data_IF_742053964313
#
_entry.id   IF_742053964313
#
_cell.length_a   1.000
_cell.length_b   1.000
_cell.length_c   1.000
_cell.angle_alpha   90.00
_cell.angle_beta   90.00
_cell.angle_gamma   90.00
#
_symmetry.space_group_name_H-M   'P 1'
#
loop_
_entity.id
_entity.type
_entity.pdbx_description
1 polymer ?
#
# COMPACT_ATOMS: atom_id res chain seq x y z
N UNK A 1 -2.57 40.64 9.22
CA UNK A 1 -3.99 39.98 9.58
C UNK A 1 -4.34 38.69 8.33
N UNK A 2 -4.20 37.79 8.72
CA UNK A 2 -4.02 36.65 7.44
C UNK A 2 -5.10 36.09 7.32
N UNK A 3 -5.90 36.73 5.94
CA UNK A 3 -7.45 35.87 5.83
C UNK A 3 -7.07 35.04 6.11
N UNK A 4 -7.97 33.51 7.21
CA UNK A 4 -8.23 32.32 7.03
C UNK A 4 -9.28 32.31 6.27
N UNK A 5 -8.85 31.53 4.42
CA UNK A 5 -9.50 31.13 3.73
C UNK A 5 -10.39 30.06 4.40
N UNK A 6 -12.01 30.29 4.58
CA UNK A 6 -12.56 29.50 5.40
C UNK A 6 -12.61 27.91 5.00
N UNK A 7 -12.29 27.40 4.93
CA UNK A 7 -11.91 25.51 5.15
C UNK A 7 -13.37 25.41 5.32
N UNK A 8 -13.90 24.87 4.58
CA UNK A 8 -15.48 24.78 4.32
C UNK A 8 -15.55 23.35 5.13
N UNK A 9 -16.42 22.99 6.25
CA UNK A 9 -15.63 21.91 7.29
C UNK A 9 -16.64 21.12 6.72
N UNK A 10 -16.15 19.82 6.11
CA UNK A 10 -16.36 18.57 6.11
C UNK A 10 -17.29 17.70 7.23
N UNK A 11 -18.36 17.35 5.93
CA UNK A 11 -19.96 17.15 7.02
C UNK A 11 -20.15 15.77 6.53
N UNK A 12 -19.94 15.71 5.12
CA UNK A 12 -20.22 14.34 4.30
C UNK A 12 -19.01 13.74 3.83
N UNK A 13 -19.28 12.39 3.54
CA UNK A 13 -18.09 11.62 2.69
C UNK A 13 -18.76 10.23 2.20
N UNK A 14 -18.20 10.39 1.03
CA UNK A 14 -18.55 9.48 -0.20
C UNK A 14 -17.53 8.84 -0.49
N UNK A 15 -18.25 7.19 -0.63
CA UNK A 15 -17.07 6.05 -0.99
C UNK A 15 -17.55 5.52 -1.81
N UNK A 16 -17.09 5.91 -2.85
CA UNK A 16 -17.55 4.96 -4.30
C UNK A 16 -17.08 3.44 -4.09
N UNK A 17 -17.39 2.77 -4.96
CA UNK A 17 -16.75 1.61 -5.46
C UNK A 17 -15.59 1.40 -6.13
N UNK A 18 -14.47 0.94 -5.62
CA UNK A 18 -13.80 0.75 -6.69
C UNK A 18 -14.31 0.45 -8.33
N UNK A 19 -13.08 0.67 -9.03
CA UNK A 19 -13.66 0.38 -10.45
C UNK A 19 -11.93 -0.20 -11.23
N UNK A 20 -11.10 0.00 -10.75
CA UNK A 20 -10.20 -0.58 -10.96
C UNK A 20 -9.96 -1.74 -11.50
N UNK A 21 -9.40 -2.63 -12.33
CA UNK A 21 -9.44 -4.21 -12.15
C UNK A 21 -8.89 -4.82 -11.28
N UNK A 22 -9.24 -5.46 -10.68
CA UNK A 22 -8.26 -6.40 -9.60
C UNK A 22 -8.49 -6.02 -8.18
N UNK A 23 -8.83 -4.63 -8.07
CA UNK A 23 -9.14 -3.93 -6.68
C UNK A 23 -10.09 -4.36 -6.27
N UNK A 24 -10.58 -5.25 -4.97
CA UNK A 24 -11.52 -5.84 -4.28
C UNK A 24 -11.77 -4.93 -3.12
N UNK A 25 -11.00 -3.87 -2.58
CA UNK A 25 -10.59 -3.63 -1.18
C UNK A 25 -11.78 -1.53 -1.70
N UNK A 26 -12.19 -1.92 -0.03
CA UNK A 26 -13.02 -0.52 -0.17
C UNK A 26 -12.19 0.26 0.83
N UNK A 27 -12.34 1.69 1.01
CA UNK A 27 -11.50 2.37 1.65
C UNK A 27 -12.00 2.85 2.94
N UNK A 28 -13.23 2.37 2.91
CA UNK A 28 -13.29 2.85 4.79
C UNK A 28 -14.24 0.82 5.37
N UNK A 29 -13.71 0.81 6.51
CA UNK A 29 -14.49 -0.42 7.40
C UNK A 29 -15.65 -0.10 8.19
N UNK A 30 -16.60 -0.75 8.12
CA UNK A 30 -17.55 -0.74 9.45
C UNK A 30 -17.00 0.22 11.22
N UNK A 31 -16.09 -0.19 11.44
CA UNK A 31 -15.00 0.70 12.29
C UNK A 31 -15.15 2.02 12.13
N UNK A 32 -14.09 2.40 11.22
CA UNK A 32 -14.28 3.82 10.53
C UNK A 32 -15.01 4.29 10.10
N UNK A 33 -16.58 4.29 9.86
CA UNK A 33 -18.11 4.91 9.21
C UNK A 33 -18.40 5.32 11.39
N UNK A 34 -18.77 4.40 12.29
CA UNK A 34 -18.51 4.75 13.42
C UNK A 34 -17.42 5.92 14.03
N UNK A 35 -15.98 6.20 13.75
CA UNK A 35 -15.25 7.05 13.81
C UNK A 35 -15.96 8.68 13.30
N UNK A 36 -16.03 8.32 11.49
CA UNK A 36 -16.28 9.26 10.82
C UNK A 36 -17.62 9.74 11.56
N UNK A 37 -18.79 8.91 12.40
CA UNK A 37 -20.06 9.26 12.93
C UNK A 37 -19.97 10.19 14.32
N UNK A 38 -18.82 9.54 14.88
CA UNK A 38 -18.48 10.45 16.39
C UNK A 38 -18.26 12.21 15.66
N UNK A 39 -17.60 12.28 15.15
CA UNK A 39 -17.23 13.38 14.43
C UNK A 39 -18.33 14.11 13.94
N UNK A 40 -19.32 13.85 13.64
CA UNK A 40 -21.26 14.32 13.25
C UNK A 40 -20.83 14.49 11.89
N UNK A 41 -19.63 13.72 10.93
CA UNK A 41 -19.79 13.16 9.48
C UNK A 41 -20.21 11.87 9.03
N UNK A 42 -21.62 12.54 7.97
CA UNK A 42 -21.85 11.47 7.81
C UNK A 42 -21.61 10.69 6.78
N UNK A 43 -21.55 9.58 6.19
CA UNK A 43 -21.22 8.46 5.34
C UNK A 43 -22.16 7.80 4.34
N UNK A 44 -21.62 7.88 2.68
CA UNK A 44 -22.48 7.56 1.88
C UNK A 44 -21.94 6.89 1.19
N UNK A 45 -21.90 5.10 1.04
CA UNK A 45 -21.21 4.17 0.80
C UNK A 45 -21.72 3.91 -0.50
N UNK A 46 -21.20 3.47 -1.64
CA UNK A 46 -22.04 2.95 -2.63
C UNK A 46 -22.44 1.76 -2.49
N UNK A 47 -23.57 0.74 -2.82
CA UNK A 47 -24.06 -0.78 -2.90
C UNK A 47 -23.34 -1.35 -3.43
N UNK A 48 -22.29 -2.21 -2.93
CA UNK A 48 -21.45 -3.53 -3.00
C UNK A 48 -20.44 -3.01 -2.74
N UNK A 49 -19.97 -1.81 -2.58
CA UNK A 49 -18.29 -1.17 -2.36
C UNK A 49 -17.45 -2.21 -1.73
N UNK A 50 -18.21 -2.55 -0.87
CA UNK A 50 -17.43 -3.54 0.02
C UNK A 50 -17.54 -5.60 -0.23
N UNK A 51 -18.21 -5.40 -1.28
CA UNK A 51 -19.08 -7.05 -1.44
C UNK A 51 -17.54 -8.03 -1.79
N UNK A 52 -16.15 -7.32 -2.36
CA UNK A 52 -15.19 -7.81 -2.35
C UNK A 52 -14.08 -7.94 -1.62
N UNK A 53 -14.49 -7.05 -0.79
CA UNK A 53 -13.69 -7.22 0.47
C UNK A 53 -14.45 -8.22 1.67
N UNK A 54 -15.66 -8.95 1.52
CA UNK A 54 -16.35 -9.35 2.18
C UNK A 54 -17.10 -8.69 3.19
N UNK A 55 -17.24 -7.15 2.91
CA UNK A 55 -17.92 -6.28 3.85
C UNK A 55 -19.71 -6.10 3.18
N UNK A 56 -20.84 -6.88 3.03
CA UNK A 56 -21.72 -5.76 2.87
C UNK A 56 -22.62 -4.91 3.39
N UNK A 57 -23.19 -4.37 2.14
CA UNK A 57 -23.81 -3.21 2.46
C UNK A 57 -24.72 -3.24 4.26
N UNK A 58 -25.36 -4.00 4.39
CA UNK A 58 -25.72 -4.26 6.05
C UNK A 58 -24.83 -4.12 7.17
N UNK A 59 -23.36 -4.61 6.88
CA UNK A 59 -22.68 -3.91 8.05
C UNK A 59 -22.06 -1.97 8.34
N UNK A 60 -21.89 -1.95 7.02
CA UNK A 60 -22.07 -0.39 6.67
C UNK A 60 -23.21 0.70 7.35
N UNK A 61 -24.66 -0.09 6.82
CA UNK A 61 -25.89 0.52 7.70
C UNK A 61 -25.81 0.61 9.19
N UNK A 62 -25.08 -0.68 9.44
CA UNK A 62 -24.89 -1.21 10.98
C UNK A 62 -24.70 -0.61 12.05
N UNK A 63 -23.58 0.29 11.24
CA UNK A 63 -22.49 1.01 11.70
C UNK A 63 -23.15 2.89 11.62
N UNK A 64 -23.74 3.02 11.11
CA UNK A 64 -24.36 4.41 10.26
C UNK A 64 -24.21 5.18 9.15
N UNK A 65 -24.10 4.46 8.07
CA UNK A 65 -23.75 4.51 6.55
C UNK A 65 -24.88 4.46 6.16
N UNK A 66 -25.11 5.88 5.59
CA UNK A 66 -26.16 5.91 3.90
C UNK A 66 -25.78 4.66 2.94
N UNK A 67 -26.55 3.75 2.48
CA UNK A 67 -26.60 3.44 1.36
C UNK A 67 -26.66 3.91 0.17
N UNK A 68 -25.88 4.41 -0.80
CA UNK A 68 -26.20 5.16 -2.46
C UNK A 68 -26.06 4.08 -3.48
N UNK A 69 -27.41 4.56 -4.16
CA UNK A 69 -27.68 3.74 -5.60
C UNK A 69 -26.42 3.78 -6.23
N UNK A 70 -25.84 4.74 -6.47
CA UNK A 70 -24.83 4.98 -7.52
C UNK A 70 -23.54 5.05 -7.64
N UNK A 71 -22.66 5.38 -8.46
CA UNK A 71 -21.24 6.01 -8.28
C UNK A 71 -21.32 7.38 -7.82
N UNK A 72 -22.12 8.21 -8.94
CA UNK A 72 -22.75 9.72 -9.23
C UNK A 72 -23.21 10.01 -7.58
N UNK A 73 -23.89 9.48 -6.65
CA UNK A 73 -24.19 9.58 -5.22
C UNK A 73 -23.09 9.64 -4.53
N UNK A 74 -22.19 8.68 -4.46
CA UNK A 74 -21.11 8.93 -3.60
C UNK A 74 -20.03 9.89 -3.68
N UNK A 75 -19.65 9.70 -5.13
CA UNK A 75 -19.03 10.95 -5.59
C UNK A 75 -19.78 12.70 -5.64
N UNK A 76 -20.90 12.97 -5.11
CA UNK A 76 -21.73 14.02 -4.71
C UNK A 76 -21.24 14.57 -3.49
N UNK A 77 -20.47 13.85 -2.76
CA UNK A 77 -19.81 14.17 -1.21
C UNK A 77 -19.39 15.17 -1.01
N UNK A 78 -19.07 16.25 0.07
CA UNK A 78 -17.82 17.08 0.12
C UNK A 78 -16.40 16.50 0.01
N UNK A 79 -16.37 15.43 0.47
CA UNK A 79 -15.20 14.53 0.21
C UNK A 79 -15.55 12.97 -0.23
N UNK A 80 -14.41 12.69 -0.98
CA UNK A 80 -14.71 11.41 -1.34
C UNK A 80 -13.52 10.51 -1.32
N UNK A 81 -13.51 9.57 -0.19
CA UNK A 81 -12.32 8.59 0.13
C UNK A 81 -12.37 7.36 -0.79
N UNK A 82 -11.09 6.97 -1.45
CA UNK A 82 -11.24 6.01 -2.70
C UNK A 82 -9.61 5.27 -1.95
N UNK A 83 -9.71 3.96 -2.72
CA UNK A 83 -8.47 3.26 -2.10
C UNK A 83 -7.67 3.61 -3.49
N UNK A 84 -7.68 3.38 -4.87
CA UNK A 84 -7.25 3.90 -5.99
C UNK A 84 -7.11 5.16 -6.69
N UNK A 85 -6.60 5.74 -7.20
CA UNK A 85 -6.45 6.48 -8.34
C UNK A 85 -7.89 6.57 -9.16
N UNK A 86 -8.63 7.98 -8.93
CA UNK A 86 -9.71 7.86 -10.22
C UNK A 86 -9.01 7.21 -11.60
N UNK A 87 -10.16 6.50 -12.41
CA UNK A 87 -10.27 6.21 -13.40
C UNK A 87 -10.77 7.26 -14.39
N UNK A 88 -10.51 7.22 -15.74
CA UNK A 88 -11.31 8.00 -16.88
C UNK A 88 -12.52 8.18 -16.90
N UNK A 89 -13.57 7.48 -16.55
CA UNK A 89 -15.05 7.08 -16.11
C UNK A 89 -15.25 7.76 -15.35
N UNK A 90 -14.23 8.13 -14.40
CA UNK A 90 -14.74 8.86 -13.04
C UNK A 90 -14.39 10.28 -13.06
N UNK A 91 -13.29 10.74 -14.25
CA UNK A 91 -12.86 12.32 -14.44
C UNK A 91 -14.70 12.96 -14.01
N UNK A 92 -15.25 12.39 -14.93
CA UNK A 92 -16.98 13.47 -14.82
C UNK A 92 -17.07 13.87 -13.46
N UNK A 93 -16.53 13.24 -12.48
CA UNK A 93 -17.19 13.49 -11.29
C UNK A 93 -16.30 14.94 -10.62
N UNK A 94 -14.93 14.21 -11.08
CA UNK A 94 -14.06 16.05 -10.43
C UNK A 94 -14.60 17.23 -10.39
N UNK A 95 -14.43 18.09 -9.31
CA UNK A 95 -14.85 19.33 -9.37
C UNK A 95 -14.08 20.18 -8.47
N UNK A 96 -14.25 21.57 -8.20
CA UNK A 96 -13.46 22.48 -7.06
C UNK A 96 -14.02 22.01 -5.97
N UNK A 97 -15.30 22.05 -5.97
CA UNK A 97 -15.14 22.35 -4.24
C UNK A 97 -15.56 20.75 -3.50
N UNK A 98 -14.59 19.58 -4.41
CA UNK A 98 -14.67 18.35 -3.72
C UNK A 98 -13.11 18.23 -3.44
N UNK A 99 -13.03 17.50 -2.48
CA UNK A 99 -11.85 17.14 -1.49
C UNK A 99 -11.74 16.13 -1.74
N UNK A 100 -10.75 15.22 -2.44
CA UNK A 100 -10.44 13.98 -2.92
C UNK A 100 -9.45 13.60 -2.22
N UNK A 101 -9.61 12.07 -1.36
CA UNK A 101 -8.53 11.28 -0.54
C UNK A 101 -7.76 9.95 -0.70
N UNK A 102 -7.15 9.82 -1.46
CA UNK A 102 -7.08 8.17 -2.34
C UNK A 102 -5.03 8.26 -2.50
N UNK A 103 -4.60 6.83 -2.73
CA UNK A 103 -3.73 7.03 -3.19
C UNK A 103 -3.68 7.63 -4.84
N UNK A 104 -2.72 8.56 -4.79
CA UNK A 104 -2.80 9.23 -6.62
C UNK A 104 -2.02 8.28 -7.28
N UNK A 105 -1.03 8.17 -6.66
CA UNK A 105 0.77 7.76 -7.70
C UNK A 105 0.81 8.72 -9.24
N UNK A 106 0.80 10.02 -8.79
CA UNK A 106 0.64 11.00 -10.10
C UNK A 106 1.86 10.60 -11.18
N UNK A 107 2.64 10.68 -10.36
CA UNK A 107 4.15 10.41 -11.47
C UNK A 107 3.90 8.96 -12.23
N UNK A 108 3.18 8.21 -11.80
CA UNK A 108 2.71 7.24 -12.45
C UNK A 108 1.53 7.71 -13.32
N UNK A 109 0.88 8.26 -12.91
CA UNK A 109 -0.86 8.86 -14.18
C UNK A 109 -1.24 10.02 -13.94
N UNK A 110 -0.13 10.89 -15.61
CA UNK A 110 0.11 12.14 -15.33
C UNK A 110 -1.40 12.24 -16.08
N UNK A 111 -2.23 11.68 -16.60
CA UNK A 111 -3.74 11.94 -17.06
C UNK A 111 -4.67 12.41 -16.29
N UNK A 112 -4.10 11.37 -14.77
CA UNK A 112 -5.32 12.07 -13.60
C UNK A 112 -4.75 13.11 -12.73
N UNK A 113 -2.92 13.59 -12.96
CA UNK A 113 -2.96 15.00 -12.62
C UNK A 113 -3.19 16.36 -13.29
N UNK A 114 -3.04 15.72 -14.81
CA UNK A 114 -4.04 16.50 -15.83
C UNK A 114 -5.39 16.74 -15.40
N UNK A 115 -6.54 16.11 -15.06
CA UNK A 115 -7.76 15.93 -14.84
C UNK A 115 -7.94 16.50 -13.58
N UNK A 116 -7.45 16.56 -12.61
CA UNK A 116 -7.24 17.03 -11.14
C UNK A 116 -7.37 18.23 -11.30
N UNK A 117 -5.82 18.99 -11.95
CA UNK A 117 -5.54 19.63 -12.39
C UNK A 117 -6.78 20.79 -13.04
N UNK A 118 -7.55 20.09 -14.37
CA UNK A 118 -8.80 20.60 -14.71
C UNK A 118 -9.79 21.13 -13.97
N UNK A 119 -10.51 20.38 -13.26
CA UNK A 119 -11.49 20.44 -12.41
C UNK A 119 -10.82 20.99 -11.45
N UNK A 120 -9.39 21.63 -10.05
CA UNK A 120 -9.48 22.06 -9.45
C UNK A 120 -9.92 21.53 -8.27
N UNK A 121 -9.93 20.06 -8.04
CA UNK A 121 -10.31 19.54 -6.99
C UNK A 121 -9.31 19.27 -6.30
N UNK A 122 -9.19 19.60 -4.75
CA UNK A 122 -8.64 19.67 -3.50
C UNK A 122 -8.09 18.12 -3.64
N UNK A 123 -7.00 17.67 -3.56
CA UNK A 123 -6.69 15.82 -4.07
C UNK A 123 -5.38 15.63 -2.53
N UNK A 124 -5.50 14.71 -2.11
CA UNK A 124 -4.51 14.42 -0.69
C UNK A 124 -4.45 13.38 -1.16
N UNK A 125 -2.72 12.81 -1.41
CA UNK A 125 -2.65 11.29 -1.56
C UNK A 125 -2.22 11.07 -0.19
N UNK A 126 -2.55 9.64 -0.25
CA UNK A 126 -2.67 8.93 1.27
C UNK A 126 -0.93 8.44 0.96
N UNK A 127 -0.18 8.63 0.25
CA UNK A 127 1.44 8.01 0.38
C UNK A 127 2.35 9.66 0.50
N UNK A 128 1.67 10.75 0.42
CA UNK A 128 2.36 11.92 1.00
C UNK A 128 1.63 12.50 2.45
N UNK A 129 0.89 11.74 3.51
CA UNK A 129 0.54 12.23 4.37
C UNK A 129 1.93 11.86 5.49
N UNK A 130 2.75 12.52 5.48
CA UNK A 130 3.66 12.46 6.46
C UNK A 130 3.92 13.66 8.18
N UNK A 131 4.00 12.40 9.09
CA UNK A 131 4.05 12.52 10.05
C UNK A 131 5.47 13.87 10.65
N UNK A 132 5.92 14.59 11.84
CA UNK A 132 6.61 15.04 12.29
C UNK A 132 8.34 14.67 12.09
N UNK A 133 7.95 13.20 12.08
CA UNK A 133 9.07 12.28 12.55
C UNK A 133 9.71 11.48 10.92
N UNK A 134 8.68 12.31 9.67
CA UNK A 134 8.95 11.72 8.28
C UNK A 134 8.48 10.56 8.05
N UNK A 135 7.95 10.01 8.99
CA UNK A 135 7.00 8.58 8.64
C UNK A 135 5.69 8.59 8.08
N UNK A 136 5.41 7.75 7.27
CA UNK A 136 4.07 7.93 6.36
C UNK A 136 2.98 6.68 6.53
N UNK A 137 2.35 7.57 7.83
CA UNK A 137 1.63 6.31 8.65
C UNK A 137 0.25 6.00 7.37
N UNK A 138 -0.01 6.17 6.49
CA UNK A 138 -0.89 5.81 5.57
C UNK A 138 -0.33 4.93 4.44
N UNK A 139 0.80 4.96 4.26
CA UNK A 139 1.68 4.10 3.41
C UNK A 139 1.87 2.90 3.81
N UNK A 140 2.88 3.06 5.68
CA UNK A 140 4.04 1.93 5.83
C UNK A 140 2.92 0.92 5.98
N UNK A 141 1.55 0.37 6.14
CA UNK A 141 0.60 -0.76 6.19
C UNK A 141 0.96 -1.37 4.68
N UNK A 142 0.60 -0.58 3.92
CA UNK A 142 0.76 -1.35 2.33
C UNK A 142 2.40 -2.14 2.48
N UNK A 143 3.32 -0.97 2.35
CA UNK A 143 4.48 -1.37 2.13
C UNK A 143 4.75 -2.87 3.56
N UNK A 144 4.07 -2.56 4.26
CA UNK A 144 4.01 -3.98 5.26
C UNK A 144 3.44 -5.38 4.57
N UNK A 145 2.83 -5.48 3.93
CA UNK A 145 1.71 -6.24 2.93
C UNK A 145 2.62 -6.52 1.70
N UNK A 146 2.89 -5.25 1.01
CA UNK A 146 3.55 -6.08 -0.24
C UNK A 146 4.99 -6.72 0.19
N UNK A 147 6.11 -6.53 1.23
CA UNK A 147 7.12 -7.44 2.19
C UNK A 147 6.40 -8.30 1.91
N UNK A 148 5.41 -8.78 2.67
CA UNK A 148 4.49 -9.98 3.12
C UNK A 148 4.70 -11.05 1.83
N UNK A 149 4.00 -10.10 0.88
CA UNK A 149 3.85 -11.19 -0.35
C UNK A 149 4.80 -11.31 -1.17
N UNK A 150 5.51 -10.27 -1.29
CA UNK A 150 6.85 -10.52 -1.84
C UNK A 150 7.19 -12.14 -1.91
N UNK A 151 7.42 -12.26 -0.15
CA UNK A 151 7.92 -13.64 0.51
C UNK A 151 7.40 -14.87 -0.27
N UNK A 152 5.88 -14.72 -0.25
CA UNK A 152 5.02 -15.47 -0.43
C UNK A 152 4.62 -15.78 -2.09
N UNK A 153 4.64 -14.77 -2.65
CA UNK A 153 4.84 -15.20 -4.09
C UNK A 153 6.16 -15.68 -4.85
N UNK A 154 7.20 -15.26 -3.95
CA UNK A 154 8.14 -15.88 -4.37
C UNK A 154 8.32 -17.35 -3.89
N UNK A 155 8.16 -17.76 -3.18
CA UNK A 155 7.87 -19.00 -2.75
C UNK A 155 7.55 -19.78 -3.52
N UNK A 156 6.14 -19.53 -4.07
CA UNK A 156 4.92 -19.92 -4.76
C UNK A 156 6.00 -20.04 -6.23
N UNK A 157 6.84 -19.24 -7.03
CA UNK A 157 7.51 -19.18 -8.50
C UNK A 157 8.54 -19.65 -8.31
N UNK A 158 9.50 -20.24 -7.11
CA UNK A 158 10.22 -21.18 -6.80
C UNK A 158 9.83 -22.59 -7.34
N UNK A 159 8.36 -23.03 -7.28
CA UNK A 159 8.09 -24.45 -7.40
C UNK A 159 8.19 -24.05 -9.27
N UNK A 160 8.51 -25.60 -9.32
CA UNK A 160 8.99 -26.34 -10.68
C UNK A 160 7.23 -25.76 -11.47
N UNK A 161 5.93 -26.71 -11.04
CA UNK A 161 4.55 -25.63 -12.09
C UNK A 161 4.92 -24.48 -12.50
N UNK A 162 5.21 -23.39 -11.86
CA UNK A 162 5.59 -22.32 -11.88
C UNK A 162 6.65 -21.34 -12.91
N UNK A 163 7.16 -22.64 -13.12
CA UNK A 163 8.29 -22.53 -13.91
C UNK A 163 9.43 -22.15 -13.21
N UNK A 164 9.65 -22.57 -11.80
CA UNK A 164 10.41 -21.91 -10.92
C UNK A 164 11.36 -23.40 -11.51
N UNK A 165 12.74 -23.05 -10.25
CA UNK A 165 14.36 -23.93 -10.14
C UNK A 165 13.77 -25.57 -9.28
N UNK A 166 12.46 -25.42 -8.92
CA UNK A 166 12.22 -26.56 -8.15
C UNK A 166 13.06 -26.24 -6.26
N UNK A 167 13.24 -25.49 -6.02
CA UNK A 167 13.56 -25.15 -4.44
C UNK A 167 12.66 -24.66 -3.31
N UNK A 168 12.55 -25.19 -2.62
CA UNK A 168 11.79 -25.41 -1.32
C UNK A 168 12.31 -24.07 -0.53
N UNK A 169 11.33 -23.11 0.32
CA UNK A 169 12.02 -22.22 0.86
C UNK A 169 13.14 -22.73 2.45
N UNK A 170 12.43 -23.05 2.78
CA UNK A 170 13.52 -24.03 4.27
C UNK A 170 13.58 -24.99 4.17
N UNK A 171 14.25 -25.52 2.84
CA UNK A 171 14.88 -26.70 2.48
C UNK A 171 14.30 -28.08 3.56
N UNK A 172 14.89 -29.53 3.82
CA UNK A 172 14.35 -30.30 4.25
C UNK A 172 15.78 -31.20 4.47
N UNK A 173 15.72 -31.86 5.41
CA UNK A 173 16.76 -32.63 6.19
C UNK A 173 17.25 -33.26 4.98
N UNK A 174 18.91 -32.99 4.20
CA UNK A 174 19.75 -33.29 3.62
C UNK A 174 19.88 -32.26 2.39
N UNK A 175 18.59 -31.34 2.34
CA UNK A 175 18.59 -30.47 1.39
C UNK A 175 18.39 -28.90 1.74
N UNK A 176 19.24 -28.31 1.14
CA UNK A 176 19.57 -26.68 1.29
C UNK A 176 18.28 -26.09 1.58
N UNK A 177 17.79 -24.93 2.13
CA UNK A 177 17.01 -23.95 2.08
C UNK A 177 17.36 -22.81 0.71
N UNK A 178 16.23 -22.22 0.37
CA UNK A 178 16.39 -20.98 -0.81
C UNK A 178 17.68 -20.03 0.16
N UNK A 179 18.23 -19.25 -0.66
CA UNK A 179 19.00 -18.25 -0.47
C UNK A 179 17.91 -16.84 -0.97
N UNK A 180 17.62 -16.28 -0.29
CA UNK A 180 16.69 -15.10 -0.18
C UNK A 180 17.82 -14.12 -0.35
N UNK A 181 17.55 -12.88 -1.09
CA UNK A 181 18.25 -11.05 -1.26
C UNK A 181 17.29 -10.48 -0.83
N UNK A 182 17.46 -9.58 -0.19
CA UNK A 182 16.46 -8.25 0.17
C UNK A 182 17.34 -7.17 -0.16
N UNK A 183 16.87 -6.09 -1.53
CA UNK A 183 17.54 -5.11 -1.30
C UNK A 183 16.78 -3.92 -1.31
N UNK A 184 17.22 -3.11 -0.24
CA UNK A 184 16.43 -2.17 0.66
C UNK A 184 15.80 -2.62 2.16
N UNK A 185 16.18 -2.48 3.04
CA UNK A 185 15.53 -2.70 4.52
C UNK A 185 14.77 -1.48 4.72
N UNK A 186 13.94 -1.09 3.92
CA UNK A 186 12.75 0.07 4.85
C UNK A 186 11.61 -1.22 4.86
N UNK A 187 10.14 -0.73 4.99
CA UNK A 187 9.02 -1.16 5.29
C UNK A 187 8.77 -2.96 4.60
N UNK A 188 9.05 -2.46 3.62
CA UNK A 188 8.98 -3.66 2.41
C UNK A 188 9.90 -4.76 2.40
N UNK A 189 11.26 -4.61 2.40
CA UNK A 189 11.93 -4.99 2.78
C UNK A 189 12.36 -5.90 4.09
N UNK A 190 12.44 -5.23 5.20
CA UNK A 190 12.32 -5.35 6.52
C UNK A 190 11.02 -7.15 6.36
N UNK A 191 9.45 -6.51 6.23
CA UNK A 191 8.71 -7.60 6.31
C UNK A 191 8.97 -8.76 5.18
N UNK A 192 9.98 -8.73 4.11
CA UNK A 192 10.11 -9.65 3.40
C UNK A 192 11.45 -10.64 3.94
N UNK A 193 11.81 -9.56 4.27
CA UNK A 193 13.09 -10.87 5.35
C UNK A 193 12.99 -11.37 6.59
N UNK A 194 11.42 -10.79 7.14
CA UNK A 194 10.90 -11.85 8.15
C UNK A 194 10.26 -12.87 7.83
N UNK A 195 9.36 -12.80 6.88
CA UNK A 195 8.99 -13.98 6.08
C UNK A 195 10.05 -14.63 5.94
N UNK A 196 10.55 -14.42 4.88
CA UNK A 196 11.36 -15.33 4.10
C UNK A 196 12.51 -16.26 5.55
N UNK A 197 12.83 -15.36 6.54
CA UNK A 197 13.36 -16.36 7.63
C UNK A 197 12.44 -17.54 8.34
N UNK A 198 10.97 -16.45 9.03
CA UNK A 198 10.61 -17.05 9.31
C UNK A 198 10.35 -18.94 8.34
N UNK A 199 10.08 -18.95 6.73
CA UNK A 199 10.03 -19.59 6.03
C UNK A 199 11.08 -20.46 5.76
N UNK A 200 12.37 -20.32 7.44
CA UNK A 200 13.78 -21.27 7.31
C UNK A 200 14.75 -21.19 6.19
N UNK A 201 14.71 -19.70 5.15
CA UNK A 201 15.24 -19.21 4.04
C UNK A 201 16.45 -18.74 4.53
N UNK A 202 17.50 -18.76 4.51
CA UNK A 202 18.78 -18.15 4.55
C UNK A 202 18.69 -16.85 3.76
N UNK A 203 18.50 -15.96 4.02
CA UNK A 203 18.18 -14.28 3.87
C UNK A 203 19.11 -13.24 4.35
N UNK A 204 19.96 -12.76 3.03
CA UNK A 204 20.46 -11.46 3.24
C UNK A 204 20.07 -10.66 2.73
N UNK A 205 19.74 -9.54 3.79
CA UNK A 205 19.36 -7.70 3.42
C UNK A 205 20.44 -6.94 3.42
N UNK A 206 20.19 -6.16 2.44
CA UNK A 206 20.88 -4.96 1.78
C UNK A 206 20.38 -3.76 1.91
N UNK A 207 21.39 -2.62 2.75
CA UNK A 207 20.86 -1.19 2.66
C UNK A 207 22.17 -0.45 2.74
N UNK A 208 21.87 0.91 2.29
CA UNK A 208 22.82 1.87 2.78
C UNK A 208 22.92 2.43 4.14
N UNK A 209 21.83 2.59 4.48
CA UNK A 209 21.38 3.00 6.23
C UNK A 209 21.91 1.94 6.92
N UNK A 210 22.74 2.03 7.71
CA UNK A 210 23.45 1.16 8.44
C UNK A 210 22.93 1.55 10.01
N UNK A 211 22.47 2.63 10.46
CA UNK A 211 21.21 2.58 11.63
C UNK A 211 20.06 1.17 11.09
N UNK A 212 19.63 1.25 9.89
CA UNK A 212 18.60 0.39 9.77
C UNK A 212 18.81 -1.08 10.21
N UNK A 213 19.78 -1.32 9.05
CA UNK A 213 20.71 -2.70 9.49
C UNK A 213 20.87 -3.08 10.88
N UNK A 214 21.81 -1.68 11.73
CA UNK A 214 21.99 -2.41 13.08
C UNK A 214 20.64 -3.03 14.11
N UNK A 215 19.23 -1.98 13.54
CA UNK A 215 18.18 -2.35 14.06
C UNK A 215 17.70 -4.12 13.99
N UNK A 216 18.15 -4.16 12.38
CA UNK A 216 17.68 -5.81 11.92
C UNK A 216 17.87 -6.67 12.33
N UNK A 217 19.46 -6.33 12.37
CA UNK A 217 20.55 -7.26 12.85
C UNK A 217 19.88 -7.76 14.70
N UNK A 218 19.49 -6.62 15.02
CA UNK A 218 19.14 -7.29 16.88
C UNK A 218 17.44 -7.70 16.71
N UNK A 219 16.99 -7.59 15.58
CA UNK A 219 15.72 -8.45 15.78
C UNK A 219 15.35 -9.59 14.75
N UNK A 220 15.98 -9.36 13.73
CA UNK A 220 16.12 -10.93 12.93
C UNK A 220 17.04 -12.05 13.92
N UNK A 221 17.04 -12.52 14.45
CA UNK A 221 17.47 -13.87 14.58
C UNK A 221 17.52 -14.73 14.39
N UNK A 222 19.05 -15.04 14.03
CA UNK A 222 19.11 -17.18 13.18
C UNK A 222 19.46 -16.72 11.84
N UNK A 223 18.77 -16.94 10.80
CA UNK A 223 19.01 -16.83 9.23
C UNK A 223 18.81 -15.74 8.53
N UNK A 224 19.26 -14.76 9.44
CA UNK A 224 19.29 -13.30 8.21
C UNK A 224 20.80 -12.13 8.59
N UNK A 225 21.31 -12.23 7.50
CA UNK A 225 22.44 -11.69 7.66
C UNK A 225 22.20 -10.26 7.08
N UNK A 226 22.67 -9.30 7.52
CA UNK A 226 22.90 -7.85 7.26
C UNK A 226 24.22 -7.00 6.41
N UNK A 227 23.95 -6.70 5.17
CA UNK A 227 25.05 -6.35 4.74
C UNK A 227 25.02 -5.05 3.82
N UNK A 228 26.10 -4.07 4.81
CA UNK A 228 25.72 -2.40 3.64
C UNK A 228 25.94 -2.54 2.01
N UNK A 229 24.99 -1.67 1.51
CA UNK A 229 24.78 -2.10 -0.05
C UNK A 229 25.28 -1.11 -0.33
N UNK A 230 26.21 -1.49 -1.74
CA UNK A 230 27.17 -1.05 -2.59
C UNK A 230 26.86 -2.13 -3.68
N UNK A 231 27.39 -0.90 -4.92
CA UNK A 231 27.60 -2.25 -6.37
C UNK A 231 28.15 -4.26 -5.96
N UNK A 232 29.21 -3.90 -5.41
CA UNK A 232 30.39 -5.28 -5.40
C UNK A 232 29.54 -6.41 -4.34
N UNK A 233 28.76 -5.77 -3.43
CA UNK A 233 28.50 -6.61 -2.08
C UNK A 233 26.54 -6.87 -3.10
N UNK A 234 26.15 -5.94 -3.54
CA UNK A 234 24.79 -6.74 -4.32
C UNK A 234 25.32 -7.46 -5.40
N UNK A 235 26.72 -7.46 -6.47
CA UNK A 235 27.15 -8.75 -7.06
C UNK A 235 27.18 -9.89 -6.60
N UNK A 236 27.84 -10.18 -5.77
CA UNK A 236 28.27 -11.56 -4.72
C UNK A 236 27.31 -12.04 -4.02
N UNK A 237 26.03 -11.18 -3.68
CA UNK A 237 25.13 -11.52 -2.95
C UNK A 237 24.13 -12.14 -4.04
N UNK A 238 23.48 -12.00 -5.44
CA UNK A 238 23.19 -12.52 -6.22
C UNK A 238 23.41 -13.27 -7.12
N UNK A 239 24.62 -13.76 -6.93
CA UNK A 239 25.09 -14.97 -7.94
C UNK A 239 25.05 -16.16 -7.03
N UNK A 240 24.20 -16.71 -5.59
CA UNK A 240 23.75 -17.82 -5.14
C UNK A 240 22.28 -17.45 -4.72
N UNK A 241 22.04 -16.59 -5.13
CA UNK A 241 20.17 -16.02 -4.97
C UNK A 241 19.17 -17.21 -5.77
N UNK A 242 18.05 -17.43 -5.01
CA UNK A 242 17.28 -18.12 -5.72
C UNK A 242 16.11 -17.64 -5.84
N UNK A 243 15.92 -16.08 -4.62
CA UNK A 243 14.95 -15.33 -4.74
C UNK A 243 15.49 -13.85 -4.57
N UNK A 244 15.00 -13.28 -5.54
CA UNK A 244 15.30 -11.93 -5.44
C UNK A 244 14.32 -10.49 -4.70
N UNK A 245 14.29 -9.67 -3.62
CA UNK A 245 13.06 -9.15 -3.21
C UNK A 245 13.78 -7.51 -3.88
N UNK A 246 13.78 -6.82 -4.31
CA UNK A 246 13.81 -5.17 -4.54
C UNK A 246 12.86 -4.39 -3.75
N UNK A 247 13.45 -3.80 -2.88
CA UNK A 247 12.28 -3.26 -1.68
C UNK A 247 13.35 -1.43 -1.49
N UNK A 248 13.65 -0.96 -2.86
CA UNK A 248 14.36 0.30 -2.75
C UNK A 248 13.20 1.21 -3.49
N UNK A 249 13.00 2.36 -2.45
CA UNK A 249 12.27 3.54 -3.20
C UNK A 249 13.00 4.61 -2.99
N UNK A 250 13.28 5.53 -4.30
CA UNK A 250 13.88 6.81 -4.53
C UNK A 250 12.65 7.36 -4.94
N UNK A 251 12.61 8.50 -4.32
CA UNK A 251 11.41 9.36 -4.34
C UNK A 251 11.76 10.20 -6.01
N UNK A 252 10.94 9.91 -7.22
CA UNK A 252 11.29 10.75 -8.70
C UNK A 252 11.91 10.38 -9.43
N UNK A 253 12.82 9.25 -8.37
CA UNK A 253 13.86 8.19 -9.29
C UNK A 253 13.72 6.65 -9.86
N UNK A 254 14.11 6.12 -10.47
CA UNK A 254 14.68 4.89 -10.35
C UNK A 254 15.55 4.35 -9.40
N UNK A 255 14.78 3.42 -8.71
CA UNK A 255 15.63 2.29 -7.96
C UNK A 255 17.27 1.80 -8.86
#
# INVERSE_FOLDING_TARGET
MAQSNGAQAITTVGVPKEVKTMEGRVSITPDGVREFERLGINVFVETGAGDAASIPDSHFVAAGATIVPTAADAWAQAMVIKVKEPKEEEFQFLRADLTLFTYLHLSAYPKVAAALLKARTTAIAYETVQLSDRSLPLLAPMSEIAGRLATQAGARFLERPQGGRGVLMGGAPGVRPANVVVIGAGNVGYNAAWIAAGMLANVTILDKNLDRLRYLDQICVGRTTTLASNRGSIERALVDADLVVGAVLVAGARA
#
